data_IF_476747997136
#
_entry.id   IF_476747997136
#
_cell.length_a   1.000
_cell.length_b   1.000
_cell.length_c   1.000
_cell.angle_alpha   90.00
_cell.angle_beta   90.00
_cell.angle_gamma   90.00
#
_symmetry.space_group_name_H-M   'P 1'
#
loop_
_entity.id
_entity.type
_entity.pdbx_description
1 polymer ?
#
# COMPACT_ATOMS: atom_id res chain seq x y z
N UNK A 1 8.28 30.18 -7.33
CA UNK A 1 6.86 29.68 -8.33
C UNK A 1 5.94 28.96 -7.41
N UNK A 2 6.16 28.14 -6.52
CA UNK A 2 4.95 27.40 -5.53
C UNK A 2 4.04 28.10 -4.59
N UNK A 3 5.56 29.30 -3.74
CA UNK A 3 4.72 29.92 -2.72
C UNK A 3 3.56 30.78 -3.15
N UNK A 4 3.29 31.19 -4.75
CA UNK A 4 2.49 32.35 -4.94
C UNK A 4 1.22 31.63 -5.21
N UNK A 5 1.47 30.57 -5.74
CA UNK A 5 0.15 29.54 -5.66
C UNK A 5 -0.84 28.87 -4.91
N UNK A 6 0.17 29.46 -3.38
CA UNK A 6 -0.76 28.78 -2.28
C UNK A 6 -1.75 29.61 -1.41
N UNK A 7 -1.68 30.82 -1.98
CA UNK A 7 -2.06 31.97 -0.68
C UNK A 7 -4.14 31.61 -1.28
N UNK A 8 -4.31 31.28 -1.85
CA UNK A 8 -6.10 31.04 -2.20
C UNK A 8 -6.44 29.30 -2.08
N UNK A 9 -5.77 28.37 -1.16
CA UNK A 9 -5.87 26.86 -1.38
C UNK A 9 -6.43 26.76 0.02
N UNK A 10 -7.99 26.21 0.10
CA UNK A 10 -8.40 25.67 1.05
C UNK A 10 -8.24 24.87 1.41
N UNK A 11 -7.53 23.94 2.47
CA UNK A 11 -7.31 22.59 2.79
C UNK A 11 -8.44 22.21 4.03
N UNK A 12 -8.42 20.45 3.71
CA UNK A 12 -9.18 19.76 4.21
C UNK A 12 -8.44 19.25 4.82
N UNK A 13 -9.37 18.86 6.42
CA UNK A 13 -9.34 18.11 7.54
C UNK A 13 -9.10 17.00 7.34
N UNK A 14 -8.82 16.21 6.21
CA UNK A 14 -8.37 14.98 6.98
C UNK A 14 -7.01 14.62 5.85
N UNK A 15 -5.78 13.81 6.74
CA UNK A 15 -4.70 13.91 6.35
C UNK A 15 -4.60 12.21 6.51
N UNK A 16 -3.98 11.48 5.21
CA UNK A 16 -3.90 9.79 5.30
C UNK A 16 -2.05 10.16 5.15
N UNK A 17 -1.11 9.23 6.04
CA UNK A 17 -0.06 9.12 6.16
C UNK A 17 0.42 7.97 5.74
N UNK A 18 1.00 7.76 4.40
CA UNK A 18 1.22 6.29 4.31
C UNK A 18 2.88 6.45 4.40
N UNK A 19 3.27 5.32 5.50
CA UNK A 19 4.46 5.43 6.35
C UNK A 19 5.14 3.69 5.28
N UNK A 20 6.29 3.59 5.05
CA UNK A 20 7.25 2.61 4.23
C UNK A 20 6.88 1.01 5.45
N UNK A 21 7.43 1.51 6.77
CA UNK A 21 7.68 0.58 7.68
C UNK A 21 6.07 0.42 8.77
N UNK A 22 5.63 1.38 8.90
CA UNK A 22 4.45 1.75 9.91
C UNK A 22 3.04 1.24 9.31
N UNK A 23 3.04 1.95 7.88
CA UNK A 23 1.39 1.60 7.03
C UNK A 23 0.68 2.36 6.85
N UNK A 24 -0.90 2.41 7.47
CA UNK A 24 -1.34 3.89 6.52
C UNK A 24 -1.70 4.18 8.12
N UNK A 25 -1.72 5.73 8.42
CA UNK A 25 -2.20 6.05 9.43
C UNK A 25 -3.44 7.43 8.90
N UNK A 26 -4.53 7.18 9.61
CA UNK A 26 -5.48 8.34 9.09
C UNK A 26 -6.17 9.37 10.15
N UNK A 27 -6.15 10.47 10.07
CA UNK A 27 -6.32 11.53 10.46
C UNK A 27 -7.74 12.41 10.23
N UNK A 28 -8.91 12.63 10.85
CA UNK A 28 -10.15 12.92 9.80
C UNK A 28 -10.71 14.07 10.22
N UNK A 29 -9.94 14.68 11.98
CA UNK A 29 -10.29 16.46 12.36
C UNK A 29 -8.84 17.02 12.10
N UNK A 30 -8.05 16.87 11.31
CA UNK A 30 -6.52 17.57 11.46
C UNK A 30 -6.97 18.81 11.35
N UNK A 31 -7.00 19.77 12.01
CA UNK A 31 -7.26 21.39 12.07
C UNK A 31 -5.84 21.87 11.79
N UNK A 32 -4.77 22.01 12.24
CA UNK A 32 -3.63 22.54 11.77
C UNK A 32 -3.43 23.96 11.68
N UNK A 33 -2.31 24.35 11.23
CA UNK A 33 -2.00 26.16 11.27
C UNK A 33 -2.45 26.80 9.62
N UNK A 34 -3.22 25.62 8.55
CA UNK A 34 -3.40 26.01 7.72
C UNK A 34 -2.68 26.25 6.96
N UNK A 35 -1.48 25.79 6.96
CA UNK A 35 -0.56 25.31 5.90
C UNK A 35 -0.20 24.34 5.80
N UNK A 36 0.09 24.08 4.49
CA UNK A 36 -0.10 22.55 3.99
C UNK A 36 1.44 21.97 4.57
N UNK A 37 2.77 23.03 4.66
CA UNK A 37 4.23 22.38 5.25
C UNK A 37 3.99 22.72 6.39
N UNK A 38 3.26 23.92 7.00
CA UNK A 38 3.68 23.36 8.66
C UNK A 38 3.20 22.41 9.62
N UNK A 39 1.74 22.01 8.68
CA UNK A 39 0.52 20.75 9.23
C UNK A 39 1.80 19.79 9.18
N UNK A 40 1.90 19.56 8.06
CA UNK A 40 3.31 18.29 7.66
C UNK A 40 4.00 18.08 8.91
N UNK A 41 5.12 19.41 9.35
CA UNK A 41 6.37 19.35 9.79
C UNK A 41 5.72 19.35 11.11
N UNK A 42 4.38 19.95 11.70
CA UNK A 42 3.72 19.22 13.20
C UNK A 42 3.48 17.79 13.11
N UNK A 43 2.79 17.20 12.15
CA UNK A 43 2.59 16.04 12.25
C UNK A 43 3.97 15.28 12.07
N UNK A 44 4.50 15.91 11.61
CA UNK A 44 6.08 14.53 11.69
C UNK A 44 6.81 14.64 12.63
N UNK A 45 6.81 15.39 13.62
CA UNK A 45 7.80 15.82 14.85
C UNK A 45 6.72 15.38 16.14
N UNK A 46 5.61 14.72 15.87
CA UNK A 46 4.68 14.26 16.80
C UNK A 46 4.31 12.79 16.30
N UNK A 47 4.92 11.89 14.95
CA UNK A 47 5.02 10.63 14.50
C UNK A 47 6.36 10.00 14.95
N UNK A 48 6.75 9.61 16.48
CA UNK A 48 7.81 9.16 16.62
C UNK A 48 8.28 8.18 16.38
N UNK A 49 7.41 7.12 15.53
CA UNK A 49 7.73 6.21 14.72
C UNK A 49 7.64 6.69 13.05
N UNK A 50 8.72 6.71 12.55
CA UNK A 50 8.26 7.09 10.83
C UNK A 50 9.60 6.85 10.64
N UNK A 51 9.39 6.41 9.17
CA UNK A 51 10.48 6.22 8.08
C UNK A 51 10.27 6.72 6.77
N UNK A 52 10.55 6.16 5.59
CA UNK A 52 10.26 7.28 4.50
C UNK A 52 8.25 6.86 4.20
N UNK A 53 7.82 7.81 3.68
CA UNK A 53 6.59 7.78 3.07
C UNK A 53 6.01 9.25 2.24
N UNK A 54 4.46 9.38 2.48
CA UNK A 54 4.36 10.66 1.97
C UNK A 54 2.90 10.54 2.58
N UNK A 55 2.30 11.97 2.94
CA UNK A 55 1.23 12.32 3.31
C UNK A 55 0.54 12.96 2.12
N UNK A 56 -0.95 12.46 2.35
CA UNK A 56 -1.80 12.59 1.10
C UNK A 56 -3.14 13.89 1.88
N UNK A 57 -3.20 15.03 1.28
CA UNK A 57 -4.45 16.24 1.93
C UNK A 57 -4.90 16.71 0.35
N UNK A 58 -6.72 16.34 0.91
CA UNK A 58 -7.54 17.06 0.42
C UNK A 58 -6.88 18.85 -0.05
N UNK A 59 -7.18 19.24 -1.15
CA UNK A 59 -7.00 20.95 -1.18
C UNK A 59 -8.14 21.00 -2.30
N UNK A 60 -8.08 22.09 -2.10
CA UNK A 60 -9.46 23.31 -3.39
C UNK A 60 -8.83 24.62 -3.62
N UNK A 61 -9.04 24.75 -4.91
CA UNK A 61 -8.20 26.41 -5.57
C UNK A 61 -9.25 26.39 -6.36
N UNK A 62 -9.92 27.50 -6.19
CA UNK A 62 -11.00 28.35 -7.08
C UNK A 62 -12.17 27.32 -7.47
N UNK A 63 -12.74 26.86 -6.37
CA UNK A 63 -13.47 25.54 -6.67
C UNK A 63 -12.96 24.15 -6.93
N UNK A 64 -12.35 24.23 -7.50
CA UNK A 64 -11.26 22.87 -8.28
C UNK A 64 -10.41 22.17 -6.89
N UNK A 65 -11.27 21.09 -6.93
CA UNK A 65 -10.78 20.08 -5.70
C UNK A 65 -9.52 19.62 -6.30
N UNK A 66 -8.39 19.06 -5.86
CA UNK A 66 -7.26 18.50 -6.51
C UNK A 66 -6.61 18.18 -4.75
N UNK A 67 -5.88 17.32 -4.85
CA UNK A 67 -4.53 16.61 -3.82
C UNK A 67 -3.09 17.10 -3.70
N UNK A 68 -3.05 17.45 -2.33
CA UNK A 68 -1.68 17.48 -1.84
C UNK A 68 -1.20 16.57 -1.87
N UNK A 69 0.22 16.33 -1.93
CA UNK A 69 1.06 14.96 -1.53
C UNK A 69 2.21 15.13 -1.32
N UNK A 70 2.80 15.57 0.05
CA UNK A 70 3.93 15.65 0.79
C UNK A 70 5.15 14.35 0.66
N UNK A 71 6.15 13.78 0.65
CA UNK A 71 7.15 13.13 1.14
C UNK A 71 7.94 13.54 2.06
N UNK A 72 8.11 12.56 2.67
CA UNK A 72 9.24 13.13 4.08
C UNK A 72 10.54 11.66 3.74
N UNK A 73 11.43 12.18 4.69
CA UNK A 73 12.22 11.00 5.29
C UNK A 73 12.91 10.98 6.79
N UNK A 74 13.00 9.44 7.15
CA UNK A 74 13.19 8.88 8.54
C UNK A 74 14.22 10.19 8.94
N UNK A 75 13.71 10.60 10.17
CA UNK A 75 15.00 11.91 11.14
C UNK A 75 14.86 12.99 10.62
N UNK A 76 13.49 13.45 9.79
CA UNK A 76 13.39 14.28 9.49
C UNK A 76 12.38 14.97 9.75
N UNK A 77 11.83 16.13 10.05
CA UNK A 77 10.15 16.91 10.14
C UNK A 77 10.01 17.50 9.09
N UNK A 78 10.74 17.67 7.54
CA UNK A 78 10.75 18.38 6.53
C UNK A 78 9.60 17.67 5.59
N UNK A 79 8.99 18.41 4.98
CA UNK A 79 8.66 17.62 3.52
C UNK A 79 10.04 17.63 2.49
N UNK A 80 10.05 16.91 1.92
CA UNK A 80 11.17 16.93 0.82
C UNK A 80 10.97 17.02 -0.63
N UNK A 81 9.86 16.74 -1.02
CA UNK A 81 9.28 16.74 -2.33
C UNK A 81 7.76 16.91 -1.73
N UNK A 82 7.49 17.82 -2.97
CA UNK A 82 5.84 18.01 -2.94
C UNK A 82 5.17 17.93 -4.23
N UNK A 83 4.13 17.42 -4.27
CA UNK A 83 3.02 17.72 -5.83
C UNK A 83 1.48 18.42 -5.04
N UNK A 84 1.07 18.68 -6.10
CA UNK A 84 -0.20 19.30 -5.96
C UNK A 84 -0.75 19.01 -7.41
N UNK A 85 -1.77 18.12 -7.30
CA UNK A 85 -2.40 17.11 -8.68
C UNK A 85 -3.98 17.96 -8.53
N UNK A 86 -4.81 18.52 -9.92
CA UNK A 86 -5.72 19.06 -9.70
C UNK A 86 -6.54 18.01 -11.54
N UNK A 87 -6.76 16.52 -11.02
CA UNK A 87 -6.74 15.99 -11.77
C UNK A 87 -8.54 15.31 -11.59
N UNK A 88 -9.56 14.60 -12.76
CA UNK A 88 -10.53 14.05 -12.13
C UNK A 88 -10.51 13.00 -11.00
N UNK A 89 -9.24 12.64 -10.82
CA UNK A 89 -9.09 11.31 -10.09
C UNK A 89 -8.72 12.16 -9.41
N UNK A 90 -8.23 12.67 -8.90
CA UNK A 90 -7.12 13.53 -7.63
C UNK A 90 -8.71 14.49 -6.97
N UNK A 91 -9.39 14.90 -7.96
CA UNK A 91 -10.74 15.70 -7.56
C UNK A 91 -11.60 14.10 -6.65
N UNK A 92 -12.12 12.90 -7.45
CA UNK A 92 -12.82 12.09 -6.89
C UNK A 92 -12.61 11.53 -5.41
N UNK A 93 -10.81 11.62 -5.45
CA UNK A 93 -10.79 11.14 -4.03
C UNK A 93 -10.77 12.34 -3.20
N UNK A 94 -10.30 13.57 -3.39
CA UNK A 94 -10.49 14.52 -2.62
C UNK A 94 -11.93 14.84 -1.86
N UNK A 95 -12.66 14.97 -2.73
CA UNK A 95 -14.05 14.91 -2.24
C UNK A 95 -14.71 13.80 -1.45
N UNK A 96 -13.86 12.12 -1.86
CA UNK A 96 -13.89 11.27 -1.23
C UNK A 96 -13.69 11.54 0.71
N UNK A 97 -12.47 12.26 0.72
CA UNK A 97 -11.69 12.68 1.93
C UNK A 97 -12.72 13.66 2.56
N UNK A 98 -13.31 14.72 1.83
CA UNK A 98 -13.90 15.36 2.99
C UNK A 98 -15.40 15.01 3.12
N UNK A 99 -15.75 14.08 2.31
CA UNK A 99 -17.09 13.86 2.78
C UNK A 99 -16.83 12.77 4.25
N UNK A 100 -15.80 12.06 4.01
CA UNK A 100 -15.19 11.37 5.36
C UNK A 100 -14.73 12.25 6.04
N UNK A 101 -14.89 13.36 6.59
CA UNK A 101 -14.58 13.65 7.84
C UNK A 101 -15.54 14.68 8.01
N UNK A 102 -16.80 14.54 6.85
CA UNK A 102 -18.46 14.84 7.60
C UNK A 102 -18.99 13.82 8.04
N UNK A 103 -18.26 12.76 8.03
CA UNK A 103 -19.16 11.30 8.05
C UNK A 103 -20.21 10.64 7.24
N UNK A 104 -19.56 11.55 6.14
CA UNK A 104 -20.87 11.66 4.60
C UNK A 104 -20.39 10.13 4.29
N UNK A 105 -19.34 9.59 4.11
CA UNK A 105 -19.01 8.44 3.42
C UNK A 105 -18.23 7.25 4.58
N UNK A 106 -18.41 6.05 4.35
CA UNK A 106 -18.08 4.85 5.31
C UNK A 106 -16.57 4.44 5.35
N UNK A 107 -15.60 3.80 6.29
CA UNK A 107 -14.69 3.44 6.28
C UNK A 107 -14.08 2.52 5.41
N UNK A 108 -14.56 2.06 5.01
CA UNK A 108 -14.94 0.97 4.11
C UNK A 108 -14.89 1.20 2.88
N UNK A 109 -15.18 2.21 2.42
CA UNK A 109 -15.16 3.06 1.08
C UNK A 109 -14.15 3.60 0.72
N UNK A 110 -13.49 4.12 1.93
CA UNK A 110 -11.84 5.17 2.26
C UNK A 110 -10.92 3.86 2.21
N UNK A 111 -11.18 2.90 2.43
CA UNK A 111 -10.07 1.45 2.67
C UNK A 111 -10.01 1.06 1.44
N UNK A 112 -11.02 1.18 0.32
CA UNK A 112 -10.63 0.81 -1.17
C UNK A 112 -10.15 1.41 -2.12
N UNK A 113 -10.37 3.13 -1.89
CA UNK A 113 -9.64 3.78 -2.69
C UNK A 113 -8.29 4.66 -2.01
N UNK A 114 -8.31 4.75 -0.68
CA UNK A 114 -6.92 4.56 -0.54
C UNK A 114 -6.43 3.51 0.25
N UNK A 115 -5.74 2.32 -0.63
CA UNK A 115 -5.00 1.87 -0.68
C UNK A 115 -3.81 1.94 -1.91
N UNK A 116 -2.90 2.13 -1.59
CA UNK A 116 -1.59 1.85 -2.51
C UNK A 116 -1.54 1.40 -4.02
N UNK A 117 -2.19 0.85 -4.19
CA UNK A 117 -2.05 -0.21 -5.54
C UNK A 117 -3.29 0.32 -6.24
N UNK A 118 -4.42 0.79 -5.35
CA UNK A 118 -5.49 1.52 -6.17
C UNK A 118 -5.03 3.42 -6.89
N UNK A 119 -4.28 4.15 -5.16
CA UNK A 119 -4.06 4.69 -5.87
C UNK A 119 -3.21 5.05 -6.62
N UNK A 120 -1.87 4.14 -6.62
CA UNK A 120 -0.70 4.19 -8.21
C UNK A 120 -1.52 3.76 -9.81
N UNK A 121 -2.83 3.23 -9.84
CA UNK A 121 -3.63 3.28 -10.67
C UNK A 121 -4.23 4.59 -11.38
N UNK A 122 -4.90 4.97 -10.26
CA UNK A 122 -5.92 6.31 -10.24
C UNK A 122 -4.71 7.58 -10.65
N UNK A 123 -3.49 7.84 -9.74
CA UNK A 123 -3.16 9.24 -9.90
C UNK A 123 -1.56 8.59 -10.62
N UNK A 124 -1.17 8.50 -12.21
CA UNK A 124 -0.43 7.65 -12.61
C UNK A 124 0.66 9.00 -12.83
N UNK A 125 0.28 10.23 -12.49
CA UNK A 125 0.87 11.76 -12.45
C UNK A 125 1.82 11.65 -11.67
N UNK A 126 1.25 11.16 -10.43
CA UNK A 126 1.80 11.06 -8.78
C UNK A 126 3.46 10.63 -9.20
N UNK A 127 4.46 10.91 -9.17
CA UNK A 127 5.96 10.04 -9.21
C UNK A 127 6.33 9.85 -7.53
N UNK A 128 5.65 10.44 -6.53
CA UNK A 128 5.37 10.17 -5.14
C UNK A 128 4.94 9.13 -4.98
N UNK A 129 3.58 8.92 -5.37
CA UNK A 129 2.91 7.88 -5.31
C UNK A 129 3.61 6.77 -6.06
N UNK A 130 3.98 7.04 -6.94
CA UNK A 130 4.30 5.86 -8.20
C UNK A 130 5.24 4.94 -7.49
N UNK A 131 6.18 6.04 -6.60
CA UNK A 131 7.60 5.67 -6.43
C UNK A 131 7.50 4.53 -5.24
N UNK A 132 6.22 4.87 -4.27
CA UNK A 132 6.28 4.36 -2.88
C UNK A 132 6.23 2.80 -2.80
N UNK A 133 7.02 2.36 -2.02
CA UNK A 133 7.01 1.17 -2.13
C UNK A 133 7.12 0.61 -0.44
N UNK A 134 6.28 -0.07 0.57
CA UNK A 134 6.64 -1.09 1.82
C UNK A 134 7.69 -1.45 2.28
N UNK A 135 8.05 -1.18 3.18
CA UNK A 135 9.64 -2.25 3.37
C UNK A 135 9.17 -3.84 3.67
N UNK A 136 8.49 -3.79 4.18
CA UNK A 136 7.32 -5.30 4.23
C UNK A 136 6.35 -5.42 3.99
N UNK A 137 5.75 -6.40 2.94
CA UNK A 137 4.39 -6.45 2.45
C UNK A 137 3.69 -6.02 3.82
N UNK A 138 2.22 -5.54 3.80
CA UNK A 138 1.56 -5.53 4.98
C UNK A 138 0.58 -6.92 5.15
N UNK A 139 0.83 -7.66 6.41
CA UNK A 139 -0.29 -8.74 6.77
C UNK A 139 -1.54 -8.56 5.92
N UNK A 140 -2.24 -7.67 6.31
CA UNK A 140 -3.41 -7.79 5.65
C UNK A 140 -3.42 -8.01 3.94
N UNK A 141 -2.48 -7.64 3.26
CA UNK A 141 -2.04 -7.49 1.58
C UNK A 141 -1.77 -8.95 1.86
N UNK A 142 -0.92 -9.45 2.10
CA UNK A 142 -0.18 -11.07 2.31
C UNK A 142 -1.10 -12.17 2.10
N UNK A 143 -2.39 -12.10 2.87
CA UNK A 143 -3.33 -12.91 3.61
C UNK A 143 -4.99 -12.79 2.87
N UNK A 144 -5.11 -11.41 2.31
CA UNK A 144 -6.20 -11.33 2.03
C UNK A 144 -5.93 -11.14 0.57
N UNK A 145 -5.33 -10.42 0.32
CA UNK A 145 -5.10 -9.31 -1.26
C UNK A 145 -3.96 -10.14 -2.26
N UNK A 146 -2.89 -10.88 -1.77
CA UNK A 146 -1.61 -11.04 -2.43
C UNK A 146 -2.14 -11.76 -4.05
N UNK A 147 -2.26 -10.97 -4.60
CA UNK A 147 -2.07 -11.85 -6.10
C UNK A 147 -1.00 -12.54 -6.64
N UNK A 148 0.01 -12.68 -6.29
CA UNK A 148 1.35 -13.38 -6.23
C UNK A 148 0.75 -14.99 -6.01
N UNK A 149 0.47 -15.21 -4.74
CA UNK A 149 -0.23 -16.32 -4.25
C UNK A 149 -1.28 -16.71 -4.81
N UNK A 150 -1.64 -16.25 -5.52
CA UNK A 150 -3.03 -16.55 -6.72
C UNK A 150 -2.00 -17.39 -7.66
N UNK A 151 -1.26 -16.22 -8.53
CA UNK A 151 -0.46 -16.67 -9.58
C UNK A 151 0.31 -17.83 -9.67
N UNK A 152 0.86 -18.07 -7.95
CA UNK A 152 1.84 -18.81 -8.27
C UNK A 152 0.90 -20.60 -7.68
N UNK A 153 -0.41 -20.36 -7.20
CA UNK A 153 -1.36 -21.60 -7.17
C UNK A 153 -1.23 -22.33 -8.70
N UNK A 154 -1.98 -20.93 -9.58
CA UNK A 154 -2.48 -21.66 -10.46
C UNK A 154 -1.46 -21.86 -11.21
N UNK A 155 0.14 -21.67 -11.58
CA UNK A 155 1.50 -21.91 -12.37
C UNK A 155 1.27 -23.30 -11.67
N UNK A 156 0.94 -23.55 -10.42
CA UNK A 156 1.70 -24.82 -9.79
C UNK A 156 0.84 -26.00 -10.93
N UNK A 157 -0.50 -25.84 -10.75
CA UNK A 157 -1.53 -26.47 -10.83
C UNK A 157 -1.59 -26.80 -13.07
N UNK A 158 -0.83 -25.64 -13.05
CA UNK A 158 -1.16 -25.75 -14.95
C UNK A 158 0.65 -26.35 -14.80
N UNK A 159 1.26 -26.77 -14.46
CA UNK A 159 2.53 -27.48 -14.69
C UNK A 159 2.41 -28.82 -14.18
N UNK A 160 1.95 -28.79 -12.93
CA UNK A 160 1.89 -30.57 -12.30
C UNK A 160 0.72 -30.74 -12.31
N UNK A 161 -0.88 -30.26 -12.30
CA UNK A 161 -1.59 -31.23 -11.99
C UNK A 161 -2.36 -30.93 -10.57
N UNK A 162 -3.69 -30.85 -10.23
CA UNK A 162 -4.54 -31.38 -8.99
C UNK A 162 -3.77 -32.63 -8.64
N UNK A 163 -3.41 -32.54 -6.97
CA UNK A 163 -3.25 -33.99 -6.14
C UNK A 163 -1.80 -34.75 -6.90
N UNK A 164 -1.22 -34.14 -6.93
CA UNK A 164 0.20 -34.79 -7.38
C UNK A 164 1.07 -34.72 -6.27
N UNK A 165 1.89 -35.66 -6.11
CA UNK A 165 3.14 -35.55 -5.01
C UNK A 165 4.02 -34.60 -5.62
N UNK A 166 4.58 -33.38 -5.38
CA UNK A 166 5.81 -32.74 -5.74
C UNK A 166 6.93 -32.28 -4.27
N UNK A 167 8.12 -32.16 -4.87
CA UNK A 167 9.11 -32.06 -3.87
C UNK A 167 8.99 -30.38 -3.57
N UNK A 168 9.08 -30.07 -1.89
CA UNK A 168 9.33 -28.59 -1.63
C UNK A 168 10.10 -28.04 -2.56
N UNK A 169 11.77 -28.46 -2.69
CA UNK A 169 12.42 -27.86 -3.53
C UNK A 169 11.59 -27.06 -4.91
N UNK A 170 10.92 -27.86 -5.82
CA UNK A 170 10.72 -27.66 -7.04
C UNK A 170 9.54 -26.52 -7.01
N UNK A 171 8.99 -26.68 -6.40
CA UNK A 171 7.61 -25.41 -5.67
C UNK A 171 7.98 -23.90 -5.39
N UNK A 172 9.50 -24.23 -4.53
CA UNK A 172 10.08 -23.30 -3.93
C UNK A 172 10.93 -22.45 -5.51
N UNK A 173 11.23 -22.91 -6.22
CA UNK A 173 12.51 -22.41 -7.45
C UNK A 173 11.06 -21.72 -7.98
N UNK A 174 10.03 -22.29 -8.32
CA UNK A 174 8.87 -21.79 -8.99
C UNK A 174 8.47 -20.89 -8.46
N UNK A 175 7.91 -20.70 -7.14
CA UNK A 175 7.82 -19.42 -6.86
C UNK A 175 8.75 -17.92 -7.24
N UNK A 176 10.41 -18.83 -6.55
CA UNK A 176 11.03 -17.33 -7.42
C UNK A 176 11.19 -17.40 -8.62
N UNK A 177 11.05 -18.15 -9.63
CA UNK A 177 10.88 -17.14 -10.87
C UNK A 177 9.24 -16.78 -11.25
N UNK A 178 8.31 -16.29 -10.34
CA UNK A 178 7.07 -15.81 -10.72
C UNK A 178 7.31 -14.27 -10.47
N UNK A 179 7.18 -13.27 -11.08
CA UNK A 179 7.61 -11.97 -10.97
C UNK A 179 7.09 -11.52 -9.74
N UNK A 180 7.91 -10.37 -9.08
CA UNK A 180 8.43 -9.52 -7.94
C UNK A 180 7.20 -8.58 -7.78
N UNK A 181 6.94 -8.57 -6.21
CA UNK A 181 5.61 -7.48 -5.96
C UNK A 181 6.66 -6.30 -5.60
N UNK A 182 5.87 -5.33 -7.11
CA UNK A 182 6.45 -4.16 -7.47
C UNK A 182 6.03 -3.12 -6.16
N UNK A 183 5.40 -3.05 -5.22
CA UNK A 183 4.75 -2.44 -4.05
C UNK A 183 5.39 -2.43 -2.97
N UNK A 184 6.47 -3.75 -2.78
CA UNK A 184 7.30 -3.64 -1.68
C UNK A 184 8.43 -3.86 -1.98
N UNK A 185 9.65 -3.97 -0.63
CA UNK A 185 10.85 -4.48 -0.78
C UNK A 185 11.33 -5.48 -0.86
N UNK A 186 10.61 -6.20 0.65
CA UNK A 186 10.70 -7.74 1.74
C UNK A 186 9.00 -7.80 0.91
N UNK A 187 9.37 -8.80 0.15
CA UNK A 187 7.90 -9.85 0.15
C UNK A 187 8.22 -11.10 1.01
N UNK A 188 7.51 -11.12 2.21
CA UNK A 188 7.31 -11.93 3.21
C UNK A 188 7.58 -13.74 2.45
N UNK A 189 6.72 -14.05 1.16
CA UNK A 189 6.59 -14.92 0.40
C UNK A 189 7.79 -15.37 0.01
N UNK A 190 8.46 -14.76 -0.52
CA UNK A 190 10.12 -14.66 -0.76
C UNK A 190 11.73 -14.62 -0.06
N UNK A 191 10.87 -13.68 0.98
CA UNK A 191 12.46 -13.27 1.96
C UNK A 191 12.72 -14.88 3.30
N UNK A 192 12.33 -15.97 2.83
CA UNK A 192 12.89 -16.51 3.84
C UNK A 192 13.93 -17.18 3.02
N UNK A 193 14.81 -18.06 3.11
CA UNK A 193 16.32 -18.75 2.95
C UNK A 193 15.82 -20.18 2.97
N UNK A 194 14.74 -20.70 3.65
CA UNK A 194 14.36 -22.22 4.12
C UNK A 194 13.33 -22.02 2.94
N UNK A 195 13.53 -22.93 2.11
CA UNK A 195 11.87 -23.10 1.14
C UNK A 195 10.65 -24.62 1.88
N UNK A 196 11.31 -24.98 2.58
CA UNK A 196 9.67 -25.25 3.74
C UNK A 196 9.23 -24.21 4.02
N UNK A 197 9.63 -23.13 5.13
CA UNK A 197 9.25 -21.89 5.69
C UNK A 197 8.09 -21.00 4.71
N UNK A 198 8.99 -21.27 3.24
CA UNK A 198 7.78 -20.40 2.04
C UNK A 198 7.02 -21.28 1.70
N UNK A 199 6.90 -22.51 1.64
CA UNK A 199 5.87 -23.37 1.77
C UNK A 199 5.02 -22.79 2.74
N UNK A 200 4.90 -23.24 4.15
CA UNK A 200 4.34 -22.75 4.76
C UNK A 200 3.34 -21.59 4.98
N UNK A 201 4.31 -20.42 4.31
CA UNK A 201 3.77 -19.48 4.36
C UNK A 201 2.84 -19.39 3.53
N UNK A 202 3.30 -20.12 2.02
CA UNK A 202 2.32 -19.81 0.74
C UNK A 202 0.81 -20.59 1.22
N UNK A 203 1.05 -21.54 1.86
CA UNK A 203 -0.06 -22.14 2.43
C UNK A 203 -1.27 -21.70 3.42
N UNK A 204 -0.67 -20.98 4.66
CA UNK A 204 -1.24 -19.75 4.92
C UNK A 204 -1.93 -18.78 4.57
N UNK A 205 -1.09 -18.55 3.47
CA UNK A 205 -1.94 -17.44 2.47
C UNK A 205 -3.31 -18.06 1.86
N UNK A 206 -2.50 -19.13 0.89
CA UNK A 206 -4.08 -20.21 0.35
C UNK A 206 -5.20 -20.32 1.18
N UNK A 207 -4.95 -20.84 2.04
CA UNK A 207 -5.79 -21.04 3.18
C UNK A 207 -6.79 -19.68 3.86
N UNK A 208 -6.39 -18.90 4.30
CA UNK A 208 -6.81 -17.43 4.49
C UNK A 208 -7.36 -17.13 3.84
N UNK A 209 -7.27 -17.00 2.10
CA UNK A 209 -7.68 -16.77 1.06
C UNK A 209 -8.69 -17.22 0.42
N UNK A 210 -8.89 -18.66 0.97
CA UNK A 210 -9.75 -19.94 0.53
C UNK A 210 -9.65 -20.18 -1.09
N UNK A 211 -8.60 -20.53 -1.17
CA UNK A 211 -8.08 -20.85 -2.86
C UNK A 211 -7.85 -22.24 -2.95
N UNK A 212 -7.17 -22.75 -2.42
CA UNK A 212 -6.63 -24.15 -1.83
C UNK A 212 -5.81 -24.41 -0.21
N UNK A 213 -4.88 -25.38 -0.79
CA UNK A 213 -4.18 -26.02 0.43
C UNK A 213 -3.03 -27.01 0.04
N UNK A 214 -1.97 -26.77 0.82
CA UNK A 214 -0.74 -27.39 0.04
C UNK A 214 -0.78 -28.27 1.74
N UNK A 215 -0.57 -29.58 1.58
CA UNK A 215 -0.48 -30.82 2.34
C UNK A 215 0.86 -31.23 2.61
N UNK A 216 1.29 -31.43 3.47
CA UNK A 216 2.85 -32.05 3.70
C UNK A 216 2.67 -33.34 3.85
N UNK A 217 3.12 -34.77 3.05
CA UNK A 217 2.72 -35.89 2.75
C UNK A 217 3.72 -36.26 3.67
N UNK A 218 5.16 -35.61 3.33
CA UNK A 218 6.40 -36.02 3.89
C UNK A 218 7.86 -35.51 4.24
N UNK A 219 8.29 -35.82 4.35
CA UNK A 219 9.62 -35.11 5.04
C UNK A 219 10.05 -34.08 3.84
N UNK A 220 9.97 -34.17 2.48
CA UNK A 220 9.98 -33.89 1.68
C UNK A 220 9.46 -33.35 0.01
N UNK A 221 8.44 -34.17 0.54
CA UNK A 221 6.63 -33.65 -0.61
C UNK A 221 5.94 -33.17 0.32
N UNK A 222 5.28 -32.67 -1.24
CA UNK A 222 3.59 -31.57 -0.62
C UNK A 222 2.64 -32.34 -1.64
N UNK A 223 1.56 -32.24 -1.62
CA UNK A 223 0.41 -32.50 -2.11
C UNK A 223 -0.20 -30.80 -2.53
N UNK A 224 -0.62 -30.23 -3.25
CA UNK A 224 -1.66 -29.47 -3.53
C UNK A 224 -2.99 -29.44 -4.13
N UNK A 225 -4.59 -29.14 -3.40
CA UNK A 225 -5.57 -29.28 -3.09
C UNK A 225 -6.33 -28.34 -2.73
#
# INVERSE_FOLDING_TARGET
>A
MLKEKLRDLEIGSVVIIFDRDFGKLVFRDFRGYGSLLDDAEWLLERTQQRSWGFMLRPVIQNGCYGLWIGEYMPNNNRVIREEIIFSKASSKISKLLMRYAEDKASERKIDRIIDISVLKKMLPESNIIRGFKYYICPEDWIYKRCPYAKEIYRAIEEKYGSSIKLYYSRVAEMMLSINKCDDVLICPLLASPNAFERILILNNILRSSKIGEIKVLDKNTIRIS
#
